data_IF_555923549507
#
_entry.id   IF_555923549507
#
_cell.length_a   1.000
_cell.length_b   1.000
_cell.length_c   1.000
_cell.angle_alpha   90.00
_cell.angle_beta   90.00
_cell.angle_gamma   90.00
#
_symmetry.space_group_name_H-M   'P 1'
#
loop_
_entity.id
_entity.type
_entity.pdbx_description
1 polymer ?
#
# COMPACT_ATOMS: atom_id res chain seq x y z
N UNK A 1 -26.23 -7.38 -11.18
CA UNK A 1 -25.62 -6.31 -9.99
C UNK A 1 -24.40 -5.67 -9.96
N UNK A 2 -24.68 -4.62 -9.70
CA UNK A 2 -23.86 -3.19 -10.04
C UNK A 2 -22.66 -3.00 -8.30
N UNK A 3 -21.13 -2.51 -8.93
CA UNK A 3 -20.54 -2.79 -7.75
C UNK A 3 -20.81 -1.86 -6.43
N UNK A 4 -21.42 -1.19 -6.37
CA UNK A 4 -22.33 -0.23 -5.71
C UNK A 4 -22.88 -0.68 -4.57
N UNK A 5 -23.84 -1.75 -5.39
CA UNK A 5 -24.87 -2.55 -4.56
C UNK A 5 -24.05 -4.11 -3.91
N UNK A 6 -23.04 -4.19 -4.28
CA UNK A 6 -21.85 -5.32 -4.09
C UNK A 6 -21.47 -4.97 -2.28
N UNK A 7 -21.00 -4.06 -2.45
CA UNK A 7 -19.77 -3.36 -1.29
C UNK A 7 -18.46 -4.26 -1.39
N UNK A 8 -17.37 -3.52 -0.70
CA UNK A 8 -16.08 -4.11 -0.91
C UNK A 8 -15.78 -5.49 -0.55
N UNK A 9 -16.18 -5.27 0.82
CA UNK A 9 -15.54 -6.67 1.77
C UNK A 9 -16.40 -8.21 0.97
N UNK A 10 -17.46 -8.12 0.09
CA UNK A 10 -18.68 -9.17 -0.68
C UNK A 10 -17.69 -8.97 -2.40
N UNK A 11 -17.31 -8.13 -2.47
CA UNK A 11 -16.22 -8.22 -3.54
C UNK A 11 -14.75 -8.96 -3.37
N UNK A 12 -14.23 -8.66 -2.47
CA UNK A 12 -13.01 -9.36 -2.01
C UNK A 12 -13.10 -11.18 -1.91
N UNK A 13 -14.58 -11.11 -1.04
CA UNK A 13 -14.33 -12.79 -0.93
C UNK A 13 -15.07 -13.86 -2.07
N UNK A 14 -14.90 -12.55 -3.32
CA UNK A 14 -15.58 -13.29 -4.61
C UNK A 14 -14.13 -13.34 -5.32
N UNK A 15 -13.20 -12.79 -5.17
CA UNK A 15 -11.99 -12.52 -5.95
C UNK A 15 -11.28 -13.26 -5.34
N UNK A 16 -10.76 -13.64 -3.93
CA UNK A 16 -10.01 -14.52 -2.91
C UNK A 16 -10.16 -16.02 -3.85
N UNK A 17 -11.06 -16.82 -4.03
CA UNK A 17 -10.86 -17.91 -4.70
C UNK A 17 -10.47 -18.04 -6.16
N UNK A 18 -9.66 -16.76 -7.04
CA UNK A 18 -9.97 -16.99 -8.25
C UNK A 18 -8.26 -16.89 -8.37
N UNK A 19 -7.35 -16.66 -7.52
CA UNK A 19 -6.26 -16.34 -7.21
C UNK A 19 -5.01 -16.96 -6.03
N UNK A 20 -5.59 -17.05 -5.19
CA UNK A 20 -5.27 -16.99 -3.56
C UNK A 20 -4.54 -18.19 -3.63
N UNK A 21 -3.20 -18.54 -3.61
CA UNK A 21 -2.77 -19.98 -3.09
C UNK A 21 -3.22 -20.57 -1.69
N UNK A 22 -2.95 -21.73 -1.54
CA UNK A 22 -3.54 -22.34 -0.21
C UNK A 22 -2.90 -22.20 1.07
N UNK A 23 -1.07 -22.35 0.47
CA UNK A 23 0.16 -22.16 1.29
C UNK A 23 0.45 -20.49 1.15
N UNK A 24 -0.38 -19.83 1.46
CA UNK A 24 0.45 -18.36 1.80
C UNK A 24 1.12 -18.14 3.24
N UNK A 25 2.04 -17.40 3.65
CA UNK A 25 2.73 -16.66 4.90
C UNK A 25 1.47 -15.88 5.56
N UNK A 26 0.47 -15.41 4.83
CA UNK A 26 -0.97 -14.49 5.15
C UNK A 26 -2.75 -14.90 4.75
N UNK A 27 -3.23 -14.97 5.12
CA UNK A 27 -4.74 -15.47 4.64
C UNK A 27 -5.03 -14.49 3.70
N UNK A 28 -6.23 -14.84 2.42
CA UNK A 28 -6.66 -14.17 1.69
C UNK A 28 -7.61 -13.05 2.17
N UNK A 29 -7.67 -11.82 2.03
CA UNK A 29 -8.06 -10.69 2.73
C UNK A 29 -7.73 -9.99 4.06
N UNK A 30 -6.78 -10.64 4.19
CA UNK A 30 -5.32 -9.85 4.93
C UNK A 30 -4.97 -8.73 4.76
N UNK A 31 -4.23 -7.78 5.28
CA UNK A 31 -3.55 -6.43 4.89
C UNK A 31 -2.47 -6.58 3.89
N UNK A 32 -2.04 -7.77 3.77
CA UNK A 32 -0.78 -7.68 3.03
C UNK A 32 -0.78 -9.34 2.31
N UNK A 33 -0.62 -9.44 0.90
CA UNK A 33 -0.18 -10.86 0.41
C UNK A 33 1.25 -10.96 0.91
N UNK A 34 1.87 -12.56 0.19
CA UNK A 34 3.12 -13.02 0.14
C UNK A 34 3.23 -14.31 -0.42
N UNK A 35 4.80 -14.54 -0.27
CA UNK A 35 4.82 -16.24 -0.41
C UNK A 35 5.92 -16.48 0.22
N UNK A 36 6.51 -17.74 0.92
CA UNK A 36 7.77 -17.91 1.28
C UNK A 36 8.27 -18.45 0.38
N UNK A 37 9.71 -17.93 0.45
CA UNK A 37 11.24 -17.87 -0.17
C UNK A 37 11.90 -18.22 0.42
N UNK A 38 12.79 -19.48 0.75
CA UNK A 38 14.06 -19.42 1.56
C UNK A 38 13.93 -19.08 2.92
N UNK A 39 13.01 -19.69 3.35
CA UNK A 39 12.78 -19.84 4.62
C UNK A 39 11.81 -18.24 5.46
N UNK A 40 12.23 -17.34 4.72
CA UNK A 40 11.29 -16.21 5.07
C UNK A 40 10.14 -15.68 4.34
N UNK A 41 9.20 -14.99 4.72
CA UNK A 41 7.77 -14.64 3.99
C UNK A 41 8.58 -13.18 2.94
N UNK A 42 8.06 -13.31 1.66
CA UNK A 42 8.21 -12.30 1.24
C UNK A 42 6.93 -11.32 0.97
N UNK A 43 6.32 -10.19 1.75
CA UNK A 43 5.53 -9.91 1.83
C UNK A 43 4.74 -8.83 0.97
N UNK A 44 3.79 -8.49 0.30
CA UNK A 44 3.51 -7.74 -0.88
C UNK A 44 2.33 -6.47 -0.24
N UNK A 45 2.60 -5.30 -0.89
CA UNK A 45 1.14 -4.94 -0.73
C UNK A 45 1.39 -3.69 -2.06
N UNK A 46 -0.18 -3.74 -2.01
CA UNK A 46 -0.39 -2.38 -3.39
C UNK A 46 -1.05 -1.99 -2.91
N UNK A 47 -1.45 -0.55 -2.83
CA UNK A 47 -2.56 1.01 -2.44
C UNK A 47 -3.09 1.62 -3.66
N UNK A 48 -4.58 1.95 -3.81
CA UNK A 48 -3.97 3.08 -5.17
C UNK A 48 -5.08 4.46 -4.31
N UNK A 49 -4.65 5.22 -4.83
CA UNK A 49 -4.90 6.55 -4.63
C UNK A 49 -5.62 7.17 -5.67
N UNK A 50 -6.71 7.81 -5.73
CA UNK A 50 -6.94 9.46 -6.64
C UNK A 50 -6.68 10.00 -5.79
N UNK A 51 -5.78 11.14 -6.36
CA UNK A 51 -5.17 12.40 -5.02
C UNK A 51 -5.92 13.40 -4.51
N UNK A 52 -7.19 13.65 -5.46
CA UNK A 52 -8.54 14.50 -4.43
C UNK A 52 -8.84 13.46 -3.66
N UNK A 53 -8.84 12.46 -3.24
CA UNK A 53 -9.67 11.67 -2.07
C UNK A 53 -8.64 11.82 -0.91
N UNK A 54 -7.12 11.40 -1.41
CA UNK A 54 -6.39 11.69 -0.38
C UNK A 54 -5.85 12.77 0.38
N UNK A 55 -5.32 13.81 -0.74
CA UNK A 55 -5.15 15.23 0.06
C UNK A 55 -5.99 15.91 0.80
N UNK A 56 -5.55 15.90 2.35
CA UNK A 56 -6.55 16.78 3.16
C UNK A 56 -6.13 17.89 2.98
N UNK A 57 -7.32 18.61 3.62
CA UNK A 57 -7.13 20.69 3.52
C UNK A 57 -5.23 20.74 4.17
N UNK A 58 -4.71 21.86 2.86
CA UNK A 58 -3.64 21.76 3.29
C UNK A 58 -2.36 20.72 2.66
N UNK A 59 -2.16 19.81 2.14
CA UNK A 59 -1.71 18.94 1.52
C UNK A 59 -1.26 19.30 0.29
N UNK A 60 -0.23 19.39 -0.42
CA UNK A 60 0.77 19.59 -1.32
C UNK A 60 1.05 17.74 -2.18
N UNK A 61 1.39 18.02 -3.34
CA UNK A 61 1.78 16.60 -4.05
C UNK A 61 2.82 16.26 -3.29
N UNK A 62 3.94 16.92 -2.59
CA UNK A 62 4.81 16.25 -1.96
C UNK A 62 4.17 15.22 -0.21
N UNK A 63 3.12 15.91 0.43
CA UNK A 63 2.76 15.69 1.26
C UNK A 63 1.89 14.06 0.74
N UNK A 64 0.75 14.30 -0.34
CA UNK A 64 0.63 12.89 -0.75
C UNK A 64 1.11 12.11 -1.06
N UNK A 65 2.33 12.54 -1.80
CA UNK A 65 3.45 11.05 -2.29
C UNK A 65 3.77 10.83 -1.03
N UNK A 66 4.56 11.04 -0.06
CA UNK A 66 4.64 10.50 1.72
C UNK A 66 3.72 10.05 2.11
N UNK A 67 2.88 10.07 2.18
CA UNK A 67 1.48 9.21 2.72
C UNK A 67 1.09 8.20 2.43
N UNK A 68 0.79 7.98 0.64
CA UNK A 68 0.91 7.07 -0.44
C UNK A 68 1.89 5.91 -0.01
N UNK A 69 3.35 6.39 0.46
CA UNK A 69 4.14 5.51 0.64
C UNK A 69 3.92 4.93 2.35
N UNK A 70 3.54 5.82 3.30
CA UNK A 70 3.65 5.68 4.99
C UNK A 70 2.16 4.87 5.07
N UNK A 71 1.09 4.69 4.28
CA UNK A 71 -0.05 4.06 4.00
C UNK A 71 0.23 2.85 3.71
N UNK A 72 1.04 2.43 2.29
CA UNK A 72 1.61 1.36 2.10
C UNK A 72 2.31 0.02 3.07
N UNK A 73 3.51 1.42 3.52
CA UNK A 73 4.10 0.77 4.43
C UNK A 73 3.56 0.25 5.74
N UNK A 74 2.51 0.59 6.65
CA UNK A 74 1.76 0.59 7.56
C UNK A 74 1.47 -0.91 7.54
N UNK A 75 0.70 -1.19 6.65
CA UNK A 75 0.08 -2.79 6.34
C UNK A 75 1.27 -3.61 6.23
N UNK A 76 2.42 -3.29 5.93
CA UNK A 76 3.59 -4.27 5.43
C UNK A 76 4.16 -4.59 6.73
N UNK A 77 3.93 -3.34 7.88
CA UNK A 77 4.66 -2.80 9.03
C UNK A 77 4.08 -4.26 10.52
N UNK A 78 2.73 -3.91 10.05
CA UNK A 78 1.67 -4.30 11.37
C UNK A 78 2.20 -5.99 11.03
N UNK A 79 2.32 -6.58 10.01
CA UNK A 79 2.47 -7.43 9.40
C UNK A 79 4.05 -8.29 9.86
N UNK A 80 4.53 -7.71 10.75
CA UNK A 80 6.40 -7.86 10.86
C UNK A 80 6.75 -7.69 10.01
N UNK A 81 6.64 -7.50 8.62
CA UNK A 81 7.64 -6.93 7.47
C UNK A 81 8.55 -5.88 8.04
N UNK A 82 9.84 -5.91 7.59
CA UNK A 82 10.57 -5.32 6.96
C UNK A 82 10.32 -4.87 5.65
N UNK A 83 10.57 -3.35 5.18
CA UNK A 83 9.88 -2.83 4.23
C UNK A 83 11.64 -2.86 3.61
N UNK A 84 11.94 -3.64 2.02
CA UNK A 84 12.72 -3.14 1.75
C UNK A 84 13.03 -2.53 0.42
N UNK A 85 11.73 -1.65 -0.21
CA UNK A 85 11.45 -1.23 -1.15
C UNK A 85 10.01 -1.08 -1.70
N UNK A 86 9.77 0.45 -2.47
CA UNK A 86 8.27 0.78 -2.99
C UNK A 86 8.50 0.85 -4.37
N UNK A 87 7.63 0.48 -5.33
CA UNK A 87 7.29 1.52 -6.43
C UNK A 87 6.26 2.28 -6.36
N UNK A 88 6.44 2.86 -7.32
CA UNK A 88 4.79 3.94 -7.90
C UNK A 88 4.12 3.48 -9.29
N UNK A 89 2.98 3.68 -9.64
CA UNK A 89 2.10 3.64 -11.05
C UNK A 89 2.01 5.25 -10.78
N UNK A 90 1.79 5.75 -11.67
CA UNK A 90 1.72 7.13 -11.84
C UNK A 90 0.31 7.33 -13.46
N UNK A 91 -0.79 8.23 -12.51
CA UNK A 91 -1.77 8.64 -13.73
C UNK A 91 -1.47 9.87 -13.63
N UNK A 92 -1.84 10.41 -15.29
CA UNK A 92 -1.35 11.60 -15.01
C UNK A 92 -1.97 12.23 -16.36
N UNK A 93 -2.61 14.06 -16.30
CA UNK A 93 -2.99 14.31 -17.03
C UNK A 93 -2.26 14.96 -17.74
N UNK A 94 -2.46 14.96 -19.06
CA UNK A 94 -1.34 15.62 -20.03
C UNK A 94 -0.98 16.97 -19.55
N UNK A 95 -1.82 18.03 -19.45
CA UNK A 95 -1.74 19.14 -18.77
C UNK A 95 -0.85 19.67 -17.64
N UNK A 96 -0.64 18.65 -16.72
CA UNK A 96 -0.14 18.47 -15.26
C UNK A 96 1.22 19.25 -15.06
N UNK A 97 1.32 20.24 -14.86
CA UNK A 97 2.91 20.66 -14.04
C UNK A 97 3.91 19.78 -13.84
N UNK A 98 5.16 19.59 -14.58
CA UNK A 98 6.00 18.99 -14.21
C UNK A 98 6.68 18.97 -12.62
N UNK A 99 6.50 20.26 -12.07
CA UNK A 99 6.76 20.46 -10.83
C UNK A 99 5.72 19.48 -10.20
N UNK A 100 4.77 19.36 -10.19
CA UNK A 100 3.70 18.82 -9.37
C UNK A 100 4.29 17.18 -9.05
N UNK A 101 4.41 16.68 -10.12
CA UNK A 101 5.01 15.16 -10.55
C UNK A 101 6.52 15.11 -9.42
N UNK A 102 7.45 15.67 -9.79
CA UNK A 102 8.49 15.56 -9.18
C UNK A 102 8.31 16.19 -7.46
N UNK A 103 7.42 16.94 -6.93
CA UNK A 103 6.95 16.57 -5.68
C UNK A 103 6.72 15.90 -5.26
N UNK A 104 5.21 15.11 -5.78
CA UNK A 104 4.58 14.25 -5.59
C UNK A 104 5.77 12.48 -5.29
N UNK A 105 6.68 12.29 -6.49
CA UNK A 105 7.38 11.65 -6.10
C UNK A 105 8.80 11.99 -5.17
N UNK A 106 9.10 12.94 -4.77
CA UNK A 106 10.21 13.48 -3.88
C UNK A 106 9.36 13.13 -2.44
N UNK A 107 8.13 13.46 -2.20
CA UNK A 107 7.41 13.23 -0.74
C UNK A 107 7.88 11.43 -0.95
N UNK A 108 7.16 10.78 -1.65
CA UNK A 108 6.94 9.29 -1.75
C UNK A 108 8.72 8.83 -1.23
N UNK A 109 9.64 9.00 -2.14
CA UNK A 109 11.31 8.81 -1.90
C UNK A 109 11.62 9.29 -0.25
N UNK A 110 11.04 10.67 0.19
CA UNK A 110 11.40 10.21 1.40
C UNK A 110 10.67 9.89 2.50
N UNK A 111 9.31 9.28 2.43
CA UNK A 111 9.32 8.33 2.85
C UNK A 111 9.55 6.84 2.91
N UNK A 112 9.86 6.47 1.98
CA UNK A 112 10.44 5.04 1.57
C UNK A 112 12.30 5.19 2.27
N UNK A 113 13.00 6.49 2.34
CA UNK A 113 13.89 6.29 2.91
C UNK A 113 14.15 6.81 4.49
N UNK A 114 12.79 6.98 4.93
CA UNK A 114 12.42 7.43 6.61
C UNK A 114 12.31 5.55 7.27
N UNK A 115 11.67 4.82 6.24
CA UNK A 115 12.03 3.77 6.63
C UNK A 115 13.39 2.75 6.30
N UNK A 116 14.32 3.54 5.66
CA UNK A 116 15.43 2.53 5.22
C UNK A 116 15.39 2.04 3.97
N UNK A 117 14.31 2.06 3.43
CA UNK A 117 13.82 1.71 2.30
C UNK A 117 13.86 2.97 0.93
N UNK A 118 13.80 2.39 -0.32
CA UNK A 118 14.02 3.03 -1.29
C UNK A 118 12.94 2.86 -2.00
N UNK A 119 12.44 3.64 -3.30
CA UNK A 119 12.16 3.62 -4.39
C UNK A 119 12.81 2.79 -5.87
N UNK A 120 11.90 1.69 -6.17
CA UNK A 120 12.51 0.87 -6.64
C UNK A 120 12.35 0.79 -8.45
N UNK A 121 11.59 1.44 -8.92
CA UNK A 121 11.03 1.55 -9.86
C UNK A 121 9.62 1.88 -9.87
N UNK A 122 8.75 1.63 -11.24
CA UNK A 122 7.55 2.34 -10.78
C UNK A 122 7.17 2.80 -12.95
N UNK A 123 5.79 2.79 -12.84
CA UNK A 123 5.29 3.59 -14.01
C UNK A 123 4.49 4.73 -14.17
N UNK A 124 4.77 5.14 -15.26
CA UNK A 124 3.86 6.28 -15.61
C UNK A 124 2.77 6.35 -17.27
N UNK A 125 1.54 6.53 -16.80
CA UNK A 125 0.98 6.12 -17.94
C UNK A 125 0.20 7.73 -17.70
N UNK A 126 -0.70 7.94 -18.87
CA UNK A 126 -2.00 9.04 -19.09
C UNK A 126 -3.18 8.58 -18.37
N UNK A 127 -3.48 9.94 -17.63
CA UNK A 127 -5.04 9.80 -16.81
C UNK A 127 -5.93 11.13 -17.17
N UNK A 128 -6.55 10.68 -16.80
CA UNK A 128 -8.12 11.71 -17.04
C UNK A 128 -8.38 12.99 -15.53
N UNK A 129 -7.07 11.93 -14.50
CA UNK A 129 -7.08 12.91 -12.99
C UNK A 129 -5.64 12.37 -12.40
N UNK A 130 -5.23 13.09 -10.89
CA UNK A 130 -4.24 12.58 -10.99
C UNK A 130 -4.14 11.54 -9.92
N UNK A 131 -3.74 9.85 -10.68
CA UNK A 131 -3.87 8.63 -9.15
C UNK A 131 -2.80 8.12 -9.25
N UNK A 132 -2.47 7.07 -8.58
CA UNK A 132 -1.15 7.01 -8.38
C UNK A 132 -1.74 5.49 -7.45
N UNK A 133 -0.48 4.30 -7.90
CA UNK A 133 -0.61 3.06 -7.23
C UNK A 133 0.61 3.06 -6.43
N UNK A 134 0.64 2.90 -4.88
CA UNK A 134 1.88 2.14 -4.39
C UNK A 134 2.20 0.77 -3.80
N UNK A 135 3.16 0.35 -4.74
CA UNK A 135 3.41 -1.38 -4.21
C UNK A 135 4.54 -1.78 -3.27
N UNK A 136 4.46 -2.44 -2.09
CA UNK A 136 5.61 -2.43 -1.10
C UNK A 136 5.65 -3.71 -1.06
N UNK A 137 7.35 -3.96 -0.89
CA UNK A 137 7.71 -5.40 -0.60
C UNK A 137 8.56 -5.45 0.99
N UNK A 138 8.25 -6.34 1.38
CA UNK A 138 9.26 -6.67 2.89
C UNK A 138 9.42 -7.92 3.22
N UNK A 139 10.02 -8.12 4.36
CA UNK A 139 10.74 -9.48 4.48
C UNK A 139 9.86 -8.99 5.78
N UNK A 140 9.26 -11.01 6.43
CA UNK A 140 8.85 -11.46 7.52
C UNK A 140 9.38 -12.39 7.93
N UNK A 141 9.85 -12.74 9.28
CA UNK A 141 10.29 -14.18 9.43
C UNK A 141 9.09 -14.68 10.25
N UNK A 142 8.39 -14.29 11.02
CA UNK A 142 7.27 -14.42 11.53
C UNK A 142 5.86 -13.60 10.77
N UNK A 143 5.51 -13.75 10.12
CA UNK A 143 4.28 -12.69 9.70
C UNK A 143 3.36 -13.22 10.75
N UNK A 144 2.44 -11.64 11.05
CA UNK A 144 1.26 -11.54 12.23
C UNK A 144 -0.07 -11.59 10.94
N UNK A 145 -0.78 -12.48 11.17
CA UNK A 145 -2.19 -12.30 9.95
C UNK A 145 -2.71 -11.91 11.19
N UNK A 146 -4.30 -10.85 10.48
CA UNK A 146 -4.88 -10.64 11.14
C UNK A 146 -5.97 -11.59 11.75
N UNK A 147 -5.92 -11.72 13.26
CA UNK A 147 -6.19 -12.51 14.10
C UNK A 147 -6.53 -11.74 15.47
N UNK A 148 -7.94 -11.77 15.94
CA UNK A 148 -7.60 -11.51 17.45
C UNK A 148 -8.12 -12.50 18.19
N UNK A 149 -8.07 -13.45 19.57
CA UNK A 149 -8.24 -13.89 20.77
C UNK A 149 -8.69 -13.35 21.62
N UNK A 150 -9.95 -14.21 22.74
CA UNK A 150 -10.54 -13.56 23.81
C UNK A 150 -9.01 -13.35 24.86
N UNK A 151 -8.82 -12.32 25.31
CA UNK A 151 -7.72 -12.02 26.11
C UNK A 151 -6.56 -11.19 25.63
N UNK A 152 -6.83 -11.01 24.11
CA UNK A 152 -5.69 -10.43 23.73
C UNK A 152 -5.88 -8.45 24.04
N UNK A 153 -4.75 -8.17 23.83
CA UNK A 153 -4.93 -6.74 24.34
C UNK A 153 -5.14 -5.74 22.83
N UNK A 154 -5.97 -4.42 23.14
CA UNK A 154 -5.69 -3.37 22.16
C UNK A 154 -4.85 -2.29 22.45
N UNK A 155 -3.99 -2.13 21.70
CA UNK A 155 -3.34 -0.58 21.41
C UNK A 155 -3.90 -0.22 20.69
N UNK A 156 -3.57 1.19 20.84
CA UNK A 156 -3.95 2.64 20.41
C UNK A 156 -2.04 3.37 19.97
N UNK A 157 -1.93 3.07 18.99
CA UNK A 157 -1.04 4.50 18.95
C UNK A 157 -1.12 5.36 17.77
N UNK A 158 -0.65 6.18 18.82
CA UNK A 158 -1.08 7.43 17.84
C UNK A 158 -1.05 8.69 18.67
N UNK A 159 -0.32 10.04 18.43
CA UNK A 159 -0.73 11.47 19.31
C UNK A 159 -1.95 11.64 19.52
N UNK A 160 -2.27 12.27 20.91
CA UNK A 160 -3.70 12.64 20.92
C UNK A 160 -3.80 14.14 20.57
#
# INVERSE_FOLDING_TARGET
MRLKDLGERALLRKLAPLGYPQEAPLPPGDDAGGVWADGVAWLLKTDGFLYREVALKGMGPFEVGFRGVAATASDLLVKMGRPLGFTLGLFLPEDLEEGFVLELVRGAAEAAKRLGAFLRGGDTNRGVEVALTVSGYALAEAPLPRKALPGDLLYLAGDR
#
